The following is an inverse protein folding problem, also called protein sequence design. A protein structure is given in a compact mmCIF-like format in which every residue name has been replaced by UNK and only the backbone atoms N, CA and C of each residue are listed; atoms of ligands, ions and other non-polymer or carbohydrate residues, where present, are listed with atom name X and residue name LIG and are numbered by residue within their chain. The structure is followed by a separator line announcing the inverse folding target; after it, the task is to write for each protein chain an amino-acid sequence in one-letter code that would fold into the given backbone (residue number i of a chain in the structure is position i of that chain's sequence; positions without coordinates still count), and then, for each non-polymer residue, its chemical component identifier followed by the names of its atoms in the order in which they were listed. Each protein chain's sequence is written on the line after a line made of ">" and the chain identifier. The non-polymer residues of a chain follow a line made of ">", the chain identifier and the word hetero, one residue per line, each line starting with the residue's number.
data_IF_666030608856
#
_entry.id   IF_666030608856
#
_cell.length_a   1.000
_cell.length_b   1.000
_cell.length_c   1.000
_cell.angle_alpha   90.00
_cell.angle_beta   90.00
_cell.angle_gamma   90.00
#
_symmetry.space_group_name_H-M   'P 1'
#
loop_
_entity.id
_entity.type
_entity.pdbx_description
1 polymer ?
#
# COMPACT_ATOMS: atom_id res chain seq x y z
N UNK A 1 -4.05 -14.23 6.37
CA UNK A 1 -3.41 -15.01 5.10
C UNK A 1 -3.32 -16.33 5.67
N UNK A 2 -4.09 -17.18 4.62
CA UNK A 2 -4.39 -18.84 4.67
C UNK A 2 -3.03 -18.53 3.12
N UNK A 3 -2.10 -19.32 3.43
CA UNK A 3 -0.80 -19.53 2.65
C UNK A 3 -1.45 -21.11 1.27
N UNK A 4 -2.12 -21.97 2.38
CA UNK A 4 -2.40 -23.05 1.59
C UNK A 4 -3.49 -22.90 -0.25
N UNK A 5 -3.61 -21.25 -0.32
CA UNK A 5 -4.66 -21.17 -1.63
C UNK A 5 -4.01 -19.82 -2.08
N UNK A 6 -2.74 -20.18 -2.12
CA UNK A 6 -2.10 -18.63 -2.73
C UNK A 6 -1.59 -18.99 -4.49
N UNK A 7 -2.59 -17.89 -5.24
CA UNK A 7 -3.23 -18.40 -6.68
C UNK A 7 -1.60 -17.98 -7.34
N UNK A 8 -0.51 -18.15 -6.94
CA UNK A 8 0.53 -17.57 -7.29
C UNK A 8 1.81 -18.52 -6.66
N UNK A 9 2.78 -19.78 -7.64
CA UNK A 9 3.32 -20.41 -7.07
C UNK A 9 4.39 -19.59 -6.23
N UNK A 10 5.40 -19.84 -5.10
CA UNK A 10 6.10 -19.23 -4.23
C UNK A 10 7.19 -20.13 -4.94
N UNK A 11 8.26 -18.63 -5.21
CA UNK A 11 9.69 -19.47 -5.56
C UNK A 11 10.45 -18.17 -5.63
N UNK A 12 11.61 -18.19 -5.10
CA UNK A 12 12.91 -17.01 -5.50
C UNK A 12 12.26 -16.56 -7.04
N UNK A 13 12.91 -15.59 -7.08
CA UNK A 13 12.65 -14.61 -8.98
C UNK A 13 13.47 -14.00 -8.83
N UNK A 14 14.08 -14.08 -10.27
CA UNK A 14 14.86 -12.82 -10.97
C UNK A 14 14.41 -11.86 -11.32
N UNK A 15 14.43 -10.25 -11.08
CA UNK A 15 14.31 -9.39 -11.56
C UNK A 15 13.60 -9.47 -12.64
N UNK A 16 13.47 -10.08 -13.92
CA UNK A 16 12.99 -10.19 -15.54
C UNK A 16 11.98 -11.06 -14.68
N UNK A 17 11.70 -12.06 -13.82
CA UNK A 17 10.60 -12.51 -13.76
C UNK A 17 9.56 -11.95 -12.72
N UNK A 18 10.20 -10.86 -11.73
CA UNK A 18 8.97 -10.17 -11.13
C UNK A 18 8.02 -8.88 -12.18
N UNK A 19 9.35 -8.61 -13.49
CA UNK A 19 8.69 -7.45 -14.44
C UNK A 19 7.74 -8.14 -15.30
N UNK A 20 7.63 -9.67 -15.41
CA UNK A 20 6.31 -10.93 -15.90
C UNK A 20 5.58 -10.72 -15.22
N UNK A 21 5.89 -11.08 -14.13
CA UNK A 21 4.74 -11.33 -13.21
C UNK A 21 3.79 -10.08 -12.76
N UNK A 22 4.92 -8.65 -12.96
CA UNK A 22 3.66 -7.66 -12.69
C UNK A 22 2.60 -7.25 -14.28
N UNK A 23 3.36 -7.84 -15.28
CA UNK A 23 1.99 -8.05 -16.51
C UNK A 23 1.42 -8.64 -16.06
N UNK A 24 1.36 -10.28 -15.79
CA UNK A 24 0.45 -11.06 -15.37
C UNK A 24 -0.63 -10.21 -14.00
N UNK A 25 -0.32 -9.31 -13.34
CA UNK A 25 -1.18 -8.68 -12.06
C UNK A 25 -1.69 -7.54 -12.29
N UNK A 26 -0.82 -6.82 -13.22
CA UNK A 26 -1.76 -5.76 -14.14
C UNK A 26 -3.05 -6.81 -14.76
N UNK A 27 -2.78 -7.67 -15.75
CA UNK A 27 -3.87 -8.27 -16.66
C UNK A 27 -5.03 -8.78 -15.27
N UNK A 28 -4.82 -9.43 -14.26
CA UNK A 28 -5.47 -10.12 -13.56
C UNK A 28 -6.62 -9.24 -12.60
N UNK A 29 -5.67 -8.18 -11.94
CA UNK A 29 -6.37 -7.32 -11.36
C UNK A 29 -6.27 -5.77 -11.44
N UNK A 30 -6.59 -5.50 -12.96
CA UNK A 30 -6.99 -4.40 -13.28
C UNK A 30 -7.33 -3.11 -12.50
N UNK A 31 -8.33 -3.31 -12.00
CA UNK A 31 -9.24 -2.37 -10.84
C UNK A 31 -7.94 -1.86 -10.02
N UNK A 32 -7.58 -2.91 -8.85
CA UNK A 32 -6.91 -2.66 -7.63
C UNK A 32 -5.30 -1.62 -8.41
N UNK A 33 -5.00 -1.47 -9.78
CA UNK A 33 -4.20 -0.72 -10.29
C UNK A 33 -5.03 0.50 -10.86
N UNK A 34 -6.07 0.51 -11.32
CA UNK A 34 -6.69 1.79 -12.21
C UNK A 34 -7.70 2.53 -10.85
N UNK A 35 -8.31 1.87 -10.38
CA UNK A 35 -9.29 2.58 -9.19
C UNK A 35 -8.36 2.74 -8.40
N UNK A 36 -7.41 1.72 -7.32
CA UNK A 36 -6.60 1.74 -6.45
C UNK A 36 -5.83 3.12 -6.07
N UNK A 37 -4.75 3.68 -7.43
CA UNK A 37 -3.62 4.23 -7.63
C UNK A 37 -4.53 5.41 -7.74
N UNK A 38 -5.41 5.76 -8.90
CA UNK A 38 -6.05 6.80 -8.79
C UNK A 38 -6.27 7.12 -8.06
N UNK A 39 -7.52 6.72 -7.03
CA UNK A 39 -7.93 7.13 -5.94
C UNK A 39 -7.27 7.68 -4.96
N UNK A 40 -5.58 7.28 -4.97
CA UNK A 40 -4.73 7.76 -3.98
C UNK A 40 -3.53 8.60 -4.72
N UNK A 41 -3.80 9.13 -5.75
CA UNK A 41 -3.18 9.78 -6.86
C UNK A 41 -4.09 11.28 -7.47
N UNK A 42 -4.90 11.07 -6.77
CA UNK A 42 -5.85 12.47 -7.35
C UNK A 42 -6.24 13.48 -6.75
N UNK A 43 -6.08 13.51 -4.74
CA UNK A 43 -5.47 14.42 -4.42
C UNK A 43 -3.98 15.16 -4.19
N UNK A 44 -2.99 14.14 -5.01
CA UNK A 44 -1.36 14.74 -5.20
C UNK A 44 -1.60 15.75 -6.40
N UNK A 45 -2.28 14.97 -7.86
CA UNK A 45 -2.63 15.35 -8.98
C UNK A 45 -3.14 16.97 -8.57
N UNK A 46 -4.37 17.29 -8.19
CA UNK A 46 -4.69 18.52 -7.87
C UNK A 46 -3.71 19.32 -7.33
N UNK A 47 -3.48 18.92 -6.04
CA UNK A 47 -2.07 19.67 -5.10
C UNK A 47 -0.82 20.04 -6.25
N UNK A 48 -0.90 19.27 -7.04
CA UNK A 48 1.06 19.48 -7.76
C UNK A 48 0.35 20.48 -9.13
N UNK A 49 -1.27 20.40 -9.54
CA UNK A 49 -1.77 21.21 -10.25
C UNK A 49 -1.82 23.00 -9.80
N UNK A 50 -2.37 22.62 -8.59
CA UNK A 50 -2.58 24.24 -7.57
C UNK A 50 -1.35 24.92 -7.58
N UNK A 51 -0.06 24.12 -7.14
CA UNK A 51 1.79 24.43 -7.08
C UNK A 51 2.00 24.71 -7.97
N UNK A 52 1.78 24.22 -9.43
CA UNK A 52 2.82 24.35 -10.50
C UNK A 52 2.30 24.67 -12.15
N UNK A 53 0.86 24.66 -11.96
CA UNK A 53 0.31 25.01 -12.98
C UNK A 53 0.26 26.25 -13.86
N UNK A 54 0.15 27.50 -12.98
CA UNK A 54 0.55 28.81 -13.12
C UNK A 54 2.09 28.68 -14.03
N UNK A 55 3.07 28.22 -14.09
CA UNK A 55 4.38 28.17 -14.82
C UNK A 55 3.40 28.51 -16.13
N UNK A 56 3.40 27.11 -16.84
CA UNK A 56 2.82 27.07 -17.85
C UNK A 56 1.88 27.48 -18.77
N UNK A 57 0.93 27.85 -17.87
CA UNK A 57 -0.17 28.81 -17.99
C UNK A 57 0.40 30.10 -18.45
N UNK A 58 1.46 30.69 -17.60
CA UNK A 58 1.70 32.13 -17.51
C UNK A 58 2.68 32.38 -19.05
N UNK A 59 3.33 31.08 -19.05
CA UNK A 59 4.81 31.46 -20.19
C UNK A 59 3.69 31.11 -21.61
N UNK A 60 2.71 30.45 -21.65
CA UNK A 60 1.85 30.32 -22.81
C UNK A 60 1.61 31.56 -23.43
N UNK A 61 1.38 32.37 -22.86
CA UNK A 61 0.67 33.77 -23.30
C UNK A 61 1.54 34.89 -23.73
N UNK A 62 2.94 34.59 -23.47
CA UNK A 62 4.52 35.17 -23.69
C UNK A 62 5.04 33.96 -25.08
N UNK A 63 4.71 33.00 -25.05
CA UNK A 63 5.31 31.46 -25.90
C UNK A 63 6.20 30.83 -25.69
N UNK A 64 5.96 30.00 -25.99
CA UNK A 64 6.90 28.67 -25.34
C UNK A 64 7.67 28.06 -26.29
N UNK A 65 8.69 28.78 -27.05
CA UNK A 65 9.42 29.07 -28.09
C UNK A 65 10.85 29.46 -27.67
N UNK A 66 11.04 30.64 -26.81
CA UNK A 66 11.83 31.25 -26.50
C UNK A 66 12.71 31.26 -25.49
N UNK A 67 13.77 31.35 -24.96
CA UNK A 67 14.71 30.84 -24.31
C UNK A 67 14.26 31.05 -22.67
N UNK A 68 14.24 31.68 -22.50
CA UNK A 68 13.55 32.51 -21.06
C UNK A 68 12.49 31.33 -20.93
N UNK A 69 11.43 31.20 -21.67
CA UNK A 69 10.42 30.13 -21.64
C UNK A 69 10.95 28.71 -21.59
N UNK A 70 12.15 28.21 -22.39
CA UNK A 70 12.61 27.04 -21.83
C UNK A 70 12.98 26.52 -20.79
N UNK A 71 14.08 27.83 -19.44
CA UNK A 71 13.90 27.84 -18.32
C UNK A 71 12.59 27.36 -17.12
N UNK A 72 12.26 28.20 -17.86
CA UNK A 72 10.49 27.95 -17.05
C UNK A 72 10.21 26.17 -17.07
N UNK A 73 9.59 26.22 -18.49
CA UNK A 73 9.17 24.89 -19.07
C UNK A 73 10.07 23.99 -17.90
N UNK A 74 11.82 23.70 -17.95
CA UNK A 74 12.07 22.90 -17.03
C UNK A 74 11.85 22.82 -15.69
N UNK A 75 12.17 24.32 -14.87
CA UNK A 75 11.55 24.37 -13.47
C UNK A 75 10.32 23.88 -13.65
N UNK A 76 9.28 23.89 -14.20
CA UNK A 76 7.48 22.97 -13.82
C UNK A 76 8.12 21.51 -14.34
N UNK A 77 9.00 21.24 -15.26
CA UNK A 77 9.17 19.68 -15.57
C UNK A 77 9.92 19.01 -14.38
N UNK A 78 10.82 19.44 -13.98
CA UNK A 78 11.87 18.88 -12.93
C UNK A 78 10.98 18.99 -11.34
N UNK A 79 10.59 20.24 -11.28
CA UNK A 79 9.41 20.19 -9.92
C UNK A 79 8.30 19.31 -9.99
N UNK A 80 7.94 19.49 -11.31
CA UNK A 80 6.37 18.12 -11.36
C UNK A 80 7.22 16.46 -11.15
N UNK A 81 8.19 16.43 -11.89
CA UNK A 81 8.50 15.06 -11.89
C UNK A 81 9.01 14.48 -10.71
N UNK A 82 9.27 15.60 -9.75
CA UNK A 82 9.95 15.17 -8.69
C UNK A 82 8.87 14.97 -7.72
N UNK A 83 7.83 15.82 -7.66
CA UNK A 83 6.65 15.47 -6.68
C UNK A 83 6.02 14.07 -6.96
N UNK A 84 5.74 14.02 -8.14
CA UNK A 84 5.38 12.53 -8.56
C UNK A 84 5.79 11.32 -8.08
N UNK A 85 7.47 11.33 -8.18
CA UNK A 85 8.29 10.75 -7.48
C UNK A 85 8.00 10.70 -6.28
N UNK A 86 8.38 11.67 -5.45
CA UNK A 86 7.72 11.72 -4.04
C UNK A 86 6.64 11.15 -3.72
N UNK A 87 5.48 11.26 -4.34
CA UNK A 87 4.25 11.08 -3.94
C UNK A 87 3.79 9.52 -4.26
N UNK A 88 4.41 9.17 -5.24
CA UNK A 88 3.78 8.07 -5.91
C UNK A 88 3.86 6.63 -5.02
N UNK A 89 5.05 6.25 -3.33
CA UNK A 89 4.36 5.43 -2.41
C UNK A 89 3.19 5.92 -1.70
N UNK A 90 2.51 6.64 -1.37
CA UNK A 90 1.36 7.46 -0.96
C UNK A 90 0.11 6.78 -1.37
N UNK A 91 0.51 7.53 -2.68
CA UNK A 91 -1.00 7.26 -3.87
C UNK A 91 -0.73 5.77 -4.13
N UNK A 92 0.47 4.83 -4.18
CA UNK A 92 -0.33 3.56 -4.26
C UNK A 92 -0.70 2.82 -2.98
N UNK A 93 -1.06 3.59 -1.55
CA UNK A 93 -1.26 2.72 -0.88
C UNK A 93 -2.46 2.15 -1.15
N UNK A 94 -3.36 1.97 -1.19
CA UNK A 94 -4.62 1.56 -1.76
C UNK A 94 -4.72 0.24 -2.36
N UNK A 95 -3.83 0.52 -3.09
CA UNK A 95 -3.52 -0.52 -4.60
C UNK A 95 -2.55 -1.56 -3.75
N UNK A 96 -1.40 -1.57 -2.89
CA UNK A 96 -0.65 -2.09 -1.99
C UNK A 96 -1.77 -3.06 -1.07
N UNK A 97 -2.41 -2.31 -0.07
CA UNK A 97 -3.91 -3.24 1.20
C UNK A 97 -4.41 -3.90 0.20
N UNK A 98 -5.10 -3.42 -0.90
CA UNK A 98 -5.83 -4.24 -1.79
C UNK A 98 -5.00 -5.39 -2.78
N UNK A 99 -3.67 -5.54 -3.07
CA UNK A 99 -3.10 -6.43 -3.76
C UNK A 99 -2.60 -7.67 -2.36
N UNK A 100 -2.10 -6.77 -1.32
CA UNK A 100 -1.54 -7.57 -0.68
C UNK A 100 -2.80 -8.72 -0.24
N UNK A 101 -3.91 -8.13 0.06
CA UNK A 101 -5.08 -9.03 0.51
C UNK A 101 -5.33 -10.08 -0.70
N UNK A 102 -5.96 -9.39 -2.11
CA UNK A 102 -6.15 -10.34 -3.29
C UNK A 102 -5.40 -11.40 -3.38
N UNK A 103 -3.84 -11.49 -3.17
CA UNK A 103 -3.09 -12.19 -3.13
C UNK A 103 -3.04 -13.85 -2.47
N UNK A 104 -3.58 -13.23 -1.20
CA UNK A 104 -3.64 -14.21 0.36
C UNK A 104 -4.79 -14.50 0.83
N UNK A 105 -6.15 -13.98 0.17
CA UNK A 105 -7.71 -14.26 0.71
C UNK A 105 -7.89 -14.33 -0.44
N UNK A 106 -9.67 -14.55 -0.33
CA UNK A 106 -10.58 -14.60 -1.45
C UNK A 106 -10.88 -12.42 -1.48
N UNK A 107 -10.93 -12.68 -2.51
CA UNK A 107 -11.48 -11.27 -3.32
C UNK A 107 -11.78 -10.02 -2.59
N UNK A 108 -10.68 -9.09 -2.06
CA UNK A 108 -11.09 -7.50 -0.77
C UNK A 108 -11.99 -7.47 -1.63
N UNK A 109 -12.95 -6.38 -0.76
CA UNK A 109 -14.06 -5.55 -1.24
C UNK A 109 -13.37 -4.13 -1.24
N UNK A 110 -13.59 -3.35 -1.57
CA UNK A 110 -13.30 -1.71 -1.83
C UNK A 110 -13.30 -0.77 -0.19
N UNK A 111 -14.58 -1.48 -0.01
CA UNK A 111 -14.71 -0.67 1.24
C UNK A 111 -13.83 -1.04 2.20
N UNK A 112 -13.79 -2.31 2.73
CA UNK A 112 -12.40 -3.03 3.40
C UNK A 112 -11.36 -2.22 3.62
N UNK A 113 -11.14 -2.16 2.13
CA UNK A 113 -9.38 -1.43 1.82
C UNK A 113 -9.40 0.13 1.78
N UNK A 114 -10.70 0.31 2.32
CA UNK A 114 -11.05 1.95 1.93
C UNK A 114 -10.62 2.72 3.98
N UNK A 115 -11.56 1.32 4.39
CA UNK A 115 -11.22 1.07 6.18
C UNK A 115 -10.02 0.82 6.78
N UNK A 116 -9.39 0.10 6.31
CA UNK A 116 -8.04 0.04 6.71
C UNK A 116 -6.97 0.60 6.26
N UNK A 117 -7.16 1.64 5.11
CA UNK A 117 -6.20 2.59 4.69
C UNK A 117 -6.57 3.74 5.72
N UNK A 118 -7.92 3.97 6.34
CA UNK A 118 -8.25 5.47 6.92
C UNK A 118 -7.78 4.79 8.70
N UNK A 119 -7.86 3.86 8.81
CA UNK A 119 -7.62 3.56 10.44
C UNK A 119 -6.34 3.52 10.86
N UNK A 120 -5.81 3.42 9.65
CA UNK A 120 -3.62 3.79 9.47
C UNK A 120 -3.46 5.06 9.17
N UNK A 121 -4.38 5.90 8.53
CA UNK A 121 -3.85 7.20 7.95
C UNK A 121 -2.84 7.81 8.83
N UNK A 122 -2.76 8.14 9.87
CA UNK A 122 -1.93 8.82 10.82
C UNK A 122 -0.43 8.57 10.56
N UNK A 123 -0.53 6.24 10.36
CA UNK A 123 1.07 6.18 10.90
C UNK A 123 1.47 6.23 9.47
N UNK A 124 0.56 5.59 8.12
CA UNK A 124 1.37 6.19 6.64
C UNK A 124 1.83 7.67 6.22
N UNK A 125 0.89 8.62 6.57
CA UNK A 125 1.08 10.14 6.67
C UNK A 125 2.12 10.34 7.16
N UNK A 126 2.58 9.96 8.65
CA UNK A 126 3.78 10.95 9.30
C UNK A 126 4.95 9.65 8.38
N UNK A 127 4.98 8.89 7.85
CA UNK A 127 5.82 8.32 7.70
C UNK A 127 6.18 8.19 6.00
N UNK A 128 5.30 8.46 5.37
CA UNK A 128 5.58 8.80 3.97
C UNK A 128 5.49 10.46 3.60
N UNK A 129 4.03 10.76 3.89
CA UNK A 129 4.35 12.21 3.83
C UNK A 129 5.20 13.34 4.55
N UNK A 130 5.22 12.63 5.36
CA UNK A 130 6.68 14.04 6.62
C UNK A 130 7.87 13.40 6.37
N UNK A 131 7.95 12.68 6.45
CA UNK A 131 9.59 11.55 6.82
C UNK A 131 10.27 11.13 5.42
N UNK A 132 9.60 10.96 4.35
CA UNK A 132 9.79 11.06 2.98
C UNK A 132 9.95 12.14 2.02
N UNK A 133 9.97 13.91 2.77
CA UNK A 133 9.89 14.96 2.33
C UNK A 133 8.68 15.40 1.41
N UNK A 134 7.63 15.02 0.79
CA UNK A 134 6.69 14.68 0.57
C UNK A 134 5.93 16.34 0.26
N UNK A 135 5.47 16.55 1.83
CA UNK A 135 4.99 17.94 2.62
C UNK A 135 6.07 18.60 2.22
N UNK A 136 6.85 18.54 3.17
CA UNK A 136 8.41 19.79 3.16
C UNK A 136 8.89 20.28 1.56
N UNK A 137 8.58 19.40 0.78
CA UNK A 137 8.59 19.86 -0.74
C UNK A 137 7.65 20.76 -1.19
N UNK A 138 6.39 20.26 -1.09
CA UNK A 138 5.22 20.98 -1.51
C UNK A 138 5.19 22.01 -0.56
N UNK A 139 5.50 22.23 0.65
CA UNK A 139 5.49 23.54 1.55
C UNK A 139 6.42 24.60 0.85
N UNK A 140 7.91 24.03 0.50
CA UNK A 140 8.67 24.64 -0.20
C UNK A 140 8.72 25.51 -1.35
N UNK A 141 7.80 24.13 -2.30
CA UNK A 141 7.27 25.10 -3.27
C UNK A 141 5.83 26.77 -3.38
N UNK A 142 5.04 26.30 -2.19
CA UNK A 142 3.87 26.83 -1.94
C UNK A 142 4.62 28.29 -1.54
N UNK A 143 5.97 28.36 -0.67
CA UNK A 143 6.74 29.94 -0.45
C UNK A 143 7.33 30.34 -1.63
N UNK A 144 7.39 29.36 -2.72
CA UNK A 144 7.77 29.60 -4.10
C UNK A 144 7.13 30.46 -4.67
N UNK A 145 5.89 30.43 -4.27
CA UNK A 145 4.59 30.80 -5.96
C UNK A 145 4.22 31.86 -5.88
N UNK A 146 4.26 31.77 -7.72
CA UNK A 146 4.70 33.34 -8.10
C UNK A 146 6.13 33.45 -8.23
N UNK A 147 7.02 33.15 -7.70
CA UNK A 147 9.21 33.51 -8.00
C UNK A 147 8.82 33.16 -9.09
N UNK A 148 10.17 33.99 -9.87
CA UNK A 148 10.95 33.86 -10.96
C UNK A 148 11.90 32.52 -10.89
N UNK A 149 12.41 32.07 -11.86
CA UNK A 149 13.51 31.01 -11.90
C UNK A 149 14.68 31.51 -11.42
N UNK A 150 15.10 30.80 -10.34
CA UNK A 150 16.37 30.61 -9.76
C UNK A 150 17.02 29.47 -9.81
N UNK A 151 18.41 29.21 -10.15
CA UNK A 151 19.27 28.21 -10.16
C UNK A 151 19.66 27.72 -9.31
N UNK A 152 19.38 28.20 -7.97
CA UNK A 152 19.96 27.43 -6.80
C UNK A 152 18.89 26.56 -6.85
N UNK A 153 17.76 27.22 -6.54
CA UNK A 153 16.21 26.65 -5.97
C UNK A 153 15.72 25.99 -6.82
N UNK A 154 16.01 25.96 -8.35
CA UNK A 154 14.69 25.32 -9.34
C UNK A 154 15.71 24.38 -10.21
N UNK A 155 17.10 23.79 -9.70
CA UNK A 155 18.08 23.38 -9.76
C UNK A 155 18.91 22.27 -9.46
N UNK A 156 19.58 22.88 -8.32
CA UNK A 156 20.43 22.29 -7.17
C UNK A 156 19.09 22.05 -6.22
N UNK A 157 18.32 22.51 -5.85
CA UNK A 157 17.64 21.73 -5.09
C UNK A 157 16.95 20.52 -5.16
N UNK A 158 16.27 20.75 -6.34
CA UNK A 158 15.38 19.50 -6.99
C UNK A 158 16.22 18.16 -6.66
N UNK A 159 17.80 18.43 -7.64
CA UNK A 159 18.78 17.50 -7.42
C UNK A 159 19.05 16.98 -6.39
N UNK A 160 19.48 17.54 -5.27
CA UNK A 160 19.95 17.20 -4.04
C UNK A 160 18.57 16.55 -3.38
N UNK A 161 17.14 16.91 -3.44
CA UNK A 161 16.00 15.98 -2.91
C UNK A 161 15.92 15.13 -3.58
N UNK A 162 16.32 14.72 -5.32
CA UNK A 162 16.25 13.43 -5.51
C UNK A 162 17.22 12.60 -5.40
N UNK A 163 18.53 13.09 -4.97
CA UNK A 163 19.82 12.22 -4.25
C UNK A 163 19.50 11.55 -2.98
N UNK A 164 19.13 12.85 -2.24
CA UNK A 164 18.39 12.14 -0.54
C UNK A 164 17.19 11.50 -0.18
N UNK A 165 16.58 11.44 -1.30
CA UNK A 165 15.30 10.52 -1.56
C UNK A 165 15.62 8.97 -2.47
N UNK A 166 16.76 9.01 -3.64
CA UNK A 166 17.32 7.83 -3.69
C UNK A 166 17.86 7.39 -2.81
N UNK A 167 18.56 7.66 -2.32
CA UNK A 167 19.40 7.01 -0.90
C UNK A 167 18.35 6.48 0.39
N UNK A 168 17.32 7.43 0.61
CA UNK A 168 16.24 7.12 1.41
C UNK A 168 16.07 5.76 1.06
N UNK A 169 15.41 6.04 -0.46
CA UNK A 169 14.48 4.72 -1.00
C UNK A 169 15.12 3.27 -1.22
N UNK A 170 16.39 3.49 -1.81
CA UNK A 170 17.43 2.23 -2.14
C UNK A 170 17.97 1.51 -0.51
N UNK A 171 17.97 2.03 0.79
CA UNK A 171 18.01 1.56 1.64
C UNK A 171 17.17 1.01 2.75
N UNK A 172 15.94 1.45 2.44
CA UNK A 172 14.42 0.76 2.73
C UNK A 172 13.10 0.97 1.95
N UNK A 173 12.83 0.36 0.50
CA UNK A 173 12.03 0.23 -0.70
C UNK A 173 10.89 -0.08 0.28
N UNK A 174 10.79 -1.00 1.34
CA UNK A 174 9.66 -1.69 1.78
C UNK A 174 8.77 -0.81 2.59
N UNK A 175 9.37 -0.18 3.18
CA UNK A 175 8.54 1.00 4.34
C UNK A 175 6.84 1.10 4.11
N UNK A 176 6.41 1.05 3.02
CA UNK A 176 4.85 1.02 2.55
C UNK A 176 4.36 -0.11 3.35
N UNK A 177 5.26 -1.30 2.29
CA UNK A 177 4.49 -2.83 2.73
C UNK A 177 4.71 -3.60 4.23
N UNK A 178 5.73 -2.50 5.40
CA UNK A 178 5.50 -3.24 6.41
C UNK A 178 4.96 -2.45 7.63
N UNK A 179 4.41 -1.10 6.83
CA UNK A 179 3.53 -0.20 7.64
C UNK A 179 1.76 -0.77 7.59
N UNK A 180 1.55 -1.13 6.37
CA UNK A 180 0.07 -1.33 6.00
C UNK A 180 -0.06 -3.13 5.79
N UNK A 181 0.85 -4.04 5.32
CA UNK A 181 0.37 -5.24 5.69
C UNK A 181 0.86 -5.96 6.57
N UNK A 182 1.77 -5.63 7.25
CA UNK A 182 2.34 -5.88 8.43
C UNK A 182 1.96 -5.37 9.94
N UNK A 183 0.96 -4.08 9.59
CA UNK A 183 0.46 -3.33 10.89
C UNK A 183 1.14 -2.66 11.62
N UNK A 184 2.69 -2.85 11.35
CA UNK A 184 3.54 -2.37 12.37
C UNK A 184 3.64 -1.33 12.89
N UNK A 185 3.77 -1.13 14.41
CA UNK A 185 3.64 0.05 14.73
C UNK A 185 4.82 0.90 15.22
N UNK A 186 4.98 2.21 14.90
CA UNK A 186 5.92 2.87 14.72
C UNK A 186 6.92 3.59 15.83
N UNK A 187 5.91 3.55 17.09
CA UNK A 187 7.11 3.15 18.78
C UNK A 187 5.64 2.08 19.30
N UNK A 188 6.28 1.52 20.06
CA UNK A 188 5.69 0.73 21.08
C UNK A 188 6.71 1.20 22.23
N UNK A 189 5.75 1.24 23.69
CA UNK A 189 6.40 0.75 24.94
C UNK A 189 6.59 -0.83 25.13
N UNK A 190 6.40 -1.79 25.07
CA UNK A 190 6.31 -3.18 25.46
C UNK A 190 7.65 -3.28 24.25
N UNK A 191 8.52 -4.00 24.62
CA UNK A 191 9.55 -4.24 24.35
C UNK A 191 9.40 -5.43 23.31
N UNK A 192 8.88 -6.37 23.48
CA UNK A 192 7.74 -7.33 22.93
C UNK A 192 7.37 -7.25 21.80
N UNK A 193 7.33 -5.96 21.26
CA UNK A 193 6.09 -5.63 19.86
C UNK A 193 7.25 -4.80 19.01
N UNK A 194 7.14 -6.18 17.81
CA UNK A 194 8.24 -5.37 16.90
C UNK A 194 7.92 -4.46 16.08
N UNK A 195 8.53 -2.85 16.23
CA UNK A 195 8.10 -1.88 15.53
C UNK A 195 8.98 -1.85 14.32
N UNK A 196 7.91 -1.09 13.14
CA UNK A 196 7.91 -0.64 12.13
C UNK A 196 10.00 -0.72 12.06
N UNK A 197 10.57 0.46 12.56
CA UNK A 197 11.94 0.57 12.44
C UNK A 197 12.48 -1.03 12.53
N UNK A 198 12.56 -1.38 13.69
CA UNK A 198 12.94 -2.77 13.84
C UNK A 198 12.89 -3.79 13.15
N UNK A 199 11.58 -4.23 12.97
CA UNK A 199 11.59 -4.68 11.61
C UNK A 199 11.85 -4.87 10.11
N UNK A 200 11.82 -2.97 9.60
CA UNK A 200 12.57 -2.46 8.34
C UNK A 200 14.44 -2.85 8.78
N UNK A 201 14.69 -2.50 9.75
CA UNK A 201 16.39 -3.13 10.03
C UNK A 201 16.55 -4.73 9.56
N UNK A 202 15.38 -5.61 9.96
CA UNK A 202 15.64 -6.95 9.71
C UNK A 202 15.41 -7.59 8.41
N UNK A 203 14.64 -7.16 7.69
CA UNK A 203 14.61 -7.13 6.66
C UNK A 203 15.52 -6.91 5.21
N UNK A 204 15.53 -5.21 5.60
CA UNK A 204 16.56 -4.61 4.38
C UNK A 204 18.14 -4.95 4.90
N UNK A 205 18.91 -5.19 6.36
CA UNK A 205 20.22 -5.79 6.29
C UNK A 205 20.83 -6.52 5.90
N UNK A 206 20.29 -7.85 5.79
CA UNK A 206 21.14 -8.80 5.28
C UNK A 206 20.50 -9.03 3.60
N UNK A 207 20.23 -8.00 2.67
CA UNK A 207 19.96 -7.77 1.51
C UNK A 207 20.07 -6.56 0.95
N UNK A 208 21.02 -5.83 1.84
CA UNK A 208 21.04 -4.10 1.10
C UNK A 208 21.91 -3.60 -0.05
N UNK A 209 23.16 -4.73 0.14
CA UNK A 209 23.42 -4.64 -1.74
C UNK A 209 22.90 -5.02 -3.03
N UNK A 210 21.96 -6.51 -2.60
CA UNK A 210 20.96 -6.94 -3.56
C UNK A 210 19.91 -5.53 -3.94
N UNK A 211 19.27 -5.59 -2.71
CA UNK A 211 18.22 -4.36 -2.63
C UNK A 211 18.25 -2.80 -3.18
N UNK A 212 19.66 -2.54 -3.34
CA UNK A 212 20.10 -1.41 -4.21
C UNK A 212 20.12 -1.42 -5.15
N UNK A 213 21.05 -2.77 -5.83
CA UNK A 213 21.29 -2.94 -6.87
C UNK A 213 20.14 -3.23 -7.65
N UNK A 214 18.97 -3.78 -7.01
CA UNK A 214 17.29 -3.81 -7.61
C UNK A 214 17.16 -2.44 -7.85
N UNK A 215 16.79 -1.64 -7.08
CA UNK A 215 16.28 -0.28 -6.82
C UNK A 215 17.05 0.59 -8.19
N UNK A 216 18.56 0.72 -8.09
CA UNK A 216 18.70 1.07 -9.70
C UNK A 216 18.50 0.73 -10.79
N UNK A 217 18.49 -0.41 -10.91
CA UNK A 217 18.12 -0.96 -12.34
C UNK A 217 16.77 -1.08 -12.75
N UNK A 218 15.78 -1.22 -11.66
CA UNK A 218 13.87 -0.74 -11.77
C UNK A 218 13.84 0.56 -12.11
N UNK A 219 15.21 1.68 -11.23
CA UNK A 219 15.13 2.94 -11.85
C UNK A 219 15.85 3.68 -12.98
N UNK A 220 16.30 2.66 -13.37
CA UNK A 220 16.61 3.09 -14.85
C UNK A 220 15.93 2.77 -15.43
N UNK A 221 15.14 1.48 -15.39
CA UNK A 221 14.11 0.72 -16.36
C UNK A 221 12.76 1.61 -16.67
N UNK A 222 11.97 2.28 -15.23
CA UNK A 222 11.89 2.95 -15.00
C UNK A 222 11.23 4.89 -16.02
N UNK A 223 12.54 5.08 -16.04
CA UNK A 223 13.13 6.44 -16.49
C UNK A 223 12.50 6.15 -17.83
N UNK A 224 13.58 4.78 -18.37
CA UNK A 224 13.37 4.81 -19.99
C UNK A 224 11.80 3.92 -20.81
N UNK A 225 11.12 3.57 -19.32
CA UNK A 225 9.73 3.51 -20.11
C UNK A 225 8.91 4.84 -19.69
N UNK A 226 9.26 5.89 -18.62
CA UNK A 226 8.36 7.22 -18.83
C UNK A 226 8.74 7.70 -19.82
N UNK A 227 10.06 8.11 -20.51
CA UNK A 227 10.26 8.31 -21.68
C UNK A 227 9.53 8.02 -23.23
N UNK A 228 9.24 6.53 -23.06
CA UNK A 228 8.89 5.69 -24.05
C UNK A 228 7.49 6.43 -23.85
N UNK A 229 6.68 5.88 -23.23
CA UNK A 229 5.28 6.47 -22.57
C UNK A 229 4.89 7.76 -23.08
N UNK A 230 6.03 8.45 -22.23
CA UNK A 230 5.40 10.49 -23.05
C UNK A 230 5.47 10.33 -24.37
N UNK A 231 6.37 9.67 -24.87
CA UNK A 231 6.77 9.69 -26.59
C UNK A 231 5.56 9.59 -27.17
N UNK A 232 5.07 8.15 -26.64
CA UNK A 232 3.93 7.13 -27.42
C UNK A 232 2.22 8.45 -27.38
N UNK A 233 2.27 8.80 -25.89
CA UNK A 233 1.36 10.01 -25.77
C UNK A 233 1.35 11.26 -26.99
N UNK A 234 2.55 11.26 -27.08
CA UNK A 234 2.58 12.52 -27.57
C UNK A 234 2.28 12.59 -29.14
N UNK A 235 2.93 11.28 -29.71
CA UNK A 235 3.13 10.75 -31.07
C UNK A 235 1.53 10.67 -31.42
N UNK A 236 0.64 9.86 -30.43
CA UNK A 236 -0.70 9.76 -30.29
C UNK A 236 -1.30 11.52 -30.92
N UNK A 237 -0.86 12.33 -30.00
CA UNK A 237 -1.19 13.47 -29.85
C UNK A 237 -0.92 14.26 -31.80
N UNK A 238 0.23 14.07 -31.95
CA UNK A 238 0.65 14.76 -33.18
C UNK A 238 0.02 13.77 -34.02
N UNK A 239 -0.81 12.75 -34.07
CA UNK A 239 -1.06 12.22 -35.44
C UNK A 239 -3.07 12.85 -35.40
N UNK A 240 -3.56 12.48 -33.86
CA UNK A 240 -4.95 13.30 -33.80
C UNK A 240 -5.37 14.27 -34.09
N UNK A 241 -4.38 15.25 -33.95
CA UNK A 241 -4.60 16.69 -33.96
C UNK A 241 -4.11 17.54 -34.88
N UNK A 242 -2.76 17.05 -35.65
CA UNK A 242 -1.52 17.49 -36.20
C UNK A 242 -0.60 18.03 -35.50
N UNK A 243 -0.78 18.32 -33.86
CA UNK A 243 0.09 19.45 -33.17
C UNK A 243 1.09 18.52 -32.68
N UNK A 244 2.53 18.79 -32.87
CA UNK A 244 3.84 17.99 -32.70
C UNK A 244 4.81 19.29 -31.74
N UNK A 245 4.07 19.91 -31.30
CA UNK A 245 4.66 21.28 -30.28
C UNK A 245 4.51 20.78 -28.71
N UNK A 246 5.71 21.12 -28.00
CA UNK A 246 5.67 21.52 -26.29
C UNK A 246 4.74 22.44 -26.10
N UNK A 247 3.15 22.19 -26.51
CA UNK A 247 2.55 23.33 -25.81
C UNK A 247 1.50 22.86 -24.46
N UNK A 248 0.91 23.57 -23.90
CA UNK A 248 -0.02 23.80 -22.66
C UNK A 248 -0.41 22.41 -22.78
N UNK A 249 -0.78 21.37 -23.76
CA UNK A 249 -1.75 20.43 -22.87
C UNK A 249 -0.38 19.00 -23.19
N UNK A 250 0.58 19.34 -23.43
CA UNK A 250 1.53 18.33 -23.12
C UNK A 250 2.51 18.17 -21.86
N UNK A 251 2.91 19.47 -21.50
CA UNK A 251 3.25 20.08 -20.11
C UNK A 251 2.07 19.72 -18.78
N UNK A 252 1.11 20.06 -18.80
CA UNK A 252 -0.24 19.87 -17.60
C UNK A 252 -0.70 18.60 -17.75
N UNK A 253 -1.14 17.63 -18.90
CA UNK A 253 -2.00 16.77 -18.70
C UNK A 253 -0.84 15.42 -19.77
N UNK A 254 0.04 15.43 -20.67
CA UNK A 254 0.80 14.42 -21.47
C UNK A 254 2.04 13.78 -20.01
N UNK A 255 2.59 14.95 -19.52
CA UNK A 255 3.40 14.49 -18.51
C UNK A 255 3.44 13.92 -17.01
N UNK A 256 2.51 15.04 -16.61
CA UNK A 256 2.05 14.28 -15.37
C UNK A 256 1.54 13.06 -15.52
N UNK A 257 0.41 12.53 -16.40
CA UNK A 257 0.15 11.47 -16.51
C UNK A 257 0.85 10.42 -16.90
N UNK A 258 1.79 10.36 -17.95
CA UNK A 258 3.21 9.41 -17.77
C UNK A 258 3.73 9.30 -16.92
N UNK A 259 4.27 10.12 -15.70
CA UNK A 259 4.72 10.05 -14.85
C UNK A 259 3.74 9.75 -13.97
N UNK A 260 2.49 9.58 -13.77
CA UNK A 260 1.54 8.72 -12.80
C UNK A 260 1.50 7.23 -13.22
N UNK A 261 1.26 7.14 -14.76
CA UNK A 261 1.10 5.49 -15.20
C UNK A 261 2.36 4.84 -14.37
N UNK A 262 3.58 5.43 -14.94
CA UNK A 262 4.72 4.58 -14.21
C UNK A 262 5.07 4.73 -12.81
N UNK A 263 4.19 5.48 -12.21
CA UNK A 263 4.27 5.76 -10.74
C UNK A 263 3.44 4.44 -10.40
N UNK A 264 2.82 4.11 -11.15
CA UNK A 264 1.53 2.61 -10.28
C UNK A 264 1.98 1.55 -10.82
N UNK A 265 2.71 1.55 -12.48
CA UNK A 265 3.57 0.58 -12.55
C UNK A 265 4.73 0.26 -11.56
N UNK A 266 5.87 1.17 -10.47
CA UNK A 266 6.65 1.21 -9.80
C UNK A 266 5.48 0.23 -8.74
N UNK A 267 4.78 0.97 -8.30
CA UNK A 267 4.03 0.64 -7.04
C UNK A 267 4.45 -0.75 -7.09
N UNK A 268 3.54 -1.52 -7.96
CA UNK A 268 2.99 -2.74 -8.03
C UNK A 268 4.65 -3.78 -8.40
N UNK A 269 5.92 -3.34 -8.85
CA UNK A 269 6.93 -3.91 -8.86
C UNK A 269 7.49 -4.04 -7.47
N UNK A 270 7.52 -2.86 -6.74
CA UNK A 270 7.78 -2.13 -5.21
C UNK A 270 7.41 -3.19 -4.48
N UNK A 271 5.99 -3.82 -4.24
CA UNK A 271 4.86 -4.73 -3.60
C UNK A 271 5.54 -6.77 -3.91
N UNK A 272 5.93 -6.44 -5.28
CA UNK A 272 6.68 -8.07 -5.56
C UNK A 272 7.59 -7.97 -5.42
N UNK A 273 9.00 -7.51 -5.26
CA UNK A 273 9.55 -6.97 -4.75
C UNK A 273 9.86 -7.34 -3.36
N UNK A 274 9.23 -6.70 -2.21
CA UNK A 274 8.66 -6.98 -1.11
C UNK A 274 8.59 -8.52 -0.62
N UNK A 275 7.72 -8.77 -1.40
CA UNK A 275 7.13 -10.15 -1.49
C UNK A 275 8.18 -11.63 -1.66
N UNK A 276 8.38 -11.00 -2.83
CA UNK A 276 10.19 -12.15 -3.10
C UNK A 276 11.06 -12.18 -1.76
N UNK A 277 10.69 -10.80 -1.15
CA UNK A 277 12.02 -10.41 -0.53
C UNK A 277 12.02 -11.17 0.64
N UNK A 278 10.52 -11.26 1.36
CA UNK A 278 10.08 -11.81 2.08
C UNK A 278 10.09 -13.70 1.99
N UNK A 279 10.12 -14.22 1.03
CA UNK A 279 10.00 -15.45 0.55
C UNK A 279 11.38 -16.15 0.42
N UNK A 280 12.32 -15.09 0.68
CA UNK A 280 13.75 -15.73 0.80
C UNK A 280 13.90 -15.37 2.26
N UNK A 281 13.73 -14.46 2.97
CA UNK A 281 14.79 -14.47 4.08
C UNK A 281 13.62 -15.01 5.55
N UNK A 282 12.44 -15.40 4.87
CA UNK A 282 11.39 -16.02 6.12
C UNK A 282 11.55 -17.57 5.93
N UNK A 283 12.01 -17.88 4.92
CA UNK A 283 12.04 -19.28 4.78
C UNK A 283 10.37 -19.31 4.02
N UNK A 284 9.09 -18.91 3.91
CA UNK A 284 7.96 -18.99 3.15
C UNK A 284 8.05 -20.11 2.13
N UNK A 285 8.92 -20.70 1.55
CA UNK A 285 8.89 -21.65 0.64
C UNK A 285 9.00 -22.97 1.12
N UNK A 286 9.71 -22.78 2.39
CA UNK A 286 10.03 -23.98 2.98
C UNK A 286 8.95 -24.29 4.05
N UNK A 287 7.96 -22.82 4.54
CA UNK A 287 7.06 -23.26 5.42
C UNK A 287 5.61 -23.72 4.29
N UNK A 288 5.59 -23.59 3.23
CA UNK A 288 4.60 -23.49 2.13
C UNK A 288 4.82 -25.38 1.76
N UNK A 289 6.33 -25.48 1.37
CA UNK A 289 6.85 -27.13 0.81
C UNK A 289 6.37 -27.73 2.12
N UNK A 290 6.31 -27.44 3.05
CA UNK A 290 5.81 -28.75 4.16
C UNK A 290 4.39 -28.26 4.15
N UNK A 291 4.42 -27.38 4.52
CA UNK A 291 2.19 -27.71 4.64
C UNK A 291 1.52 -28.19 3.08
N UNK A 292 1.96 -28.28 2.03
CA UNK A 292 1.77 -28.69 0.87
C UNK A 292 2.23 -30.34 0.64
N UNK A 293 2.72 -30.55 1.17
CA UNK A 293 3.69 -32.35 1.55
C UNK A 293 2.53 -33.25 2.67
N UNK A 294 2.97 -32.01 3.64
CA UNK A 294 1.64 -32.64 4.67
C UNK A 294 0.36 -32.72 4.22
N UNK A 295 -0.49 -31.96 3.73
CA UNK A 295 -1.57 -31.89 3.21
C UNK A 295 -1.57 -33.41 1.70
N UNK A 296 -0.77 -33.41 1.29
CA UNK A 296 -0.36 -34.80 0.60
C UNK A 296 -0.31 -36.35 1.06
N UNK A 297 0.24 -35.66 2.05
CA UNK A 297 0.63 -37.48 2.65
C UNK A 297 0.01 -37.45 3.96
N UNK A 298 -1.25 -36.49 4.70
CA UNK A 298 -1.80 -37.00 5.72
C UNK A 298 -3.69 -35.87 5.39
N UNK A 299 -3.85 -35.89 4.19
CA UNK A 299 -5.14 -34.72 3.84
C UNK A 299 -5.52 -33.67 4.31
N UNK A 300 -6.33 -33.25 4.49
CA UNK A 300 -6.23 -31.62 4.67
C UNK A 300 -6.77 -31.63 5.58
N UNK A 301 -7.26 -32.59 6.54
CA UNK A 301 -6.99 -32.55 8.42
C UNK A 301 -5.69 -32.05 9.18
N UNK A 302 -4.68 -32.73 8.45
CA UNK A 302 -3.43 -31.95 8.76
C UNK A 302 -2.85 -30.45 8.39
N UNK A 303 -3.16 -29.57 7.80
CA UNK A 303 -2.94 -28.21 7.56
C UNK A 303 -4.02 -27.93 8.88
N UNK A 304 -4.90 -27.68 9.13
CA UNK A 304 -5.55 -27.73 10.19
C UNK A 304 -5.08 -28.02 11.80
N UNK A 305 -3.97 -27.44 12.18
CA UNK A 305 -3.25 -27.22 13.38
C UNK A 305 -4.84 -26.51 14.12
N UNK A 306 -5.57 -26.78 14.02
CA UNK A 306 -6.69 -26.28 15.20
C UNK A 306 -6.11 -25.73 16.57
N UNK A 307 -5.75 -24.93 16.89
CA UNK A 307 -5.06 -24.34 17.90
C UNK A 307 -5.52 -25.65 19.45
N UNK A 308 -4.77 -26.23 19.85
CA UNK A 308 -5.54 -27.32 20.98
C UNK A 308 -5.73 -26.64 22.24
N UNK A 309 -7.62 -26.57 21.76
CA UNK A 309 -7.89 -25.72 23.20
C UNK A 309 -7.33 -26.41 24.36
N UNK A 310 -7.11 -25.74 25.43
CA UNK A 310 -6.25 -26.63 26.21
C UNK A 310 -7.48 -26.53 27.40
N UNK A 311 -7.91 -27.31 27.35
CA UNK A 311 -9.18 -28.25 27.87
C UNK A 311 -8.40 -27.91 29.42
N UNK A 312 -9.16 -26.69 30.20
CA UNK A 312 -8.19 -26.50 31.47
C UNK A 312 -8.81 -27.61 32.63
N UNK A 313 -7.82 -28.51 32.47
CA UNK A 313 -8.33 -29.75 32.94
C UNK A 313 -8.18 -29.50 34.71
N UNK A 314 -9.69 -29.39 34.93
CA UNK A 314 -9.81 -28.51 36.47
C UNK A 314 -9.51 -29.31 37.50
N UNK A 315 -7.92 -29.18 38.04
CA UNK A 315 -7.44 -29.22 39.09
C UNK A 315 -8.14 -29.39 40.28
N UNK A 316 -9.04 -30.23 40.61
CA UNK A 316 -9.84 -30.36 41.74
C UNK A 316 -9.15 -29.68 43.39
N UNK A 317 -9.82 -28.76 43.79
CA UNK A 317 -8.48 -28.34 45.16
C UNK A 317 -8.73 -29.35 45.99
N UNK A 318 -7.94 -29.36 46.14
CA UNK A 318 -7.73 -30.59 47.44
C UNK A 318 -8.07 -30.01 48.75
N UNK A 319 -9.15 -30.62 49.67
CA UNK A 319 -9.51 -29.98 50.77
C UNK A 319 -8.83 -29.84 51.70
N UNK A 320 -7.51 -28.90 52.13
CA UNK A 320 -6.93 -28.74 53.67
C UNK A 320 -7.88 -28.32 54.44
N UNK A 321 -7.55 -28.94 55.99
CA UNK A 321 -8.59 -29.03 56.68
C UNK A 321 -8.39 -27.27 57.46
N UNK A 322 -9.63 -27.14 58.43
CA UNK A 322 -9.69 -26.43 59.54
C UNK A 322 -8.62 -25.82 60.70
N UNK A 323 -8.35 -24.57 61.06
CA UNK A 323 -8.56 -24.35 62.44
C UNK A 323 -9.07 -22.92 62.58
N UNK A 324 -9.33 -22.49 63.48
CA UNK A 324 -10.92 -21.31 63.86
C UNK A 324 -10.47 -19.84 64.33
N UNK A 325 -11.41 -19.35 64.03
CA UNK A 325 -12.45 -18.09 64.75
C UNK A 325 -11.53 -17.06 65.71
N UNK A 326 -11.82 -15.69 64.91
CA UNK A 326 -11.34 -14.85 66.28
C UNK A 326 -12.44 -13.57 65.32
N UNK A 327 -13.93 -13.36 65.50
CA UNK A 327 -14.54 -12.28 66.49
C UNK A 327 -13.93 -11.03 66.10
N UNK A 328 -14.69 -10.38 65.07
CA UNK A 328 -14.87 -8.67 65.49
C UNK A 328 -16.43 -8.57 64.63
N UNK A 329 -17.01 -7.12 64.91
CA UNK A 329 -18.45 -7.30 65.00
C UNK A 329 -18.98 -6.03 63.81
N UNK A 330 -20.34 -6.20 64.00
CA UNK A 330 -21.32 -5.61 63.35
C UNK A 330 -20.92 -4.07 63.66
N UNK A 331 -21.66 -3.23 62.89
CA UNK A 331 -23.51 -3.50 61.92
C UNK A 331 -23.08 -2.53 60.52
N UNK A 332 -23.64 -2.57 59.62
CA UNK A 332 -25.25 -3.18 58.74
C UNK A 332 -26.06 -2.06 58.98
N UNK A 333 -26.68 -1.81 57.29
CA UNK A 333 -27.36 -1.14 56.88
C UNK A 333 -28.30 -1.72 55.53
N UNK A 334 -28.52 -2.44 55.31
CA UNK A 334 -30.06 -2.55 55.04
C UNK A 334 -30.71 -1.76 53.91
N UNK A 335 -30.79 -1.87 52.75
CA UNK A 335 -32.25 -1.81 52.32
C UNK A 335 -32.91 -3.26 51.38
N UNK A 336 -33.83 -3.35 51.81
CA UNK A 336 -34.49 -4.61 51.13
C UNK A 336 -36.18 -4.07 50.26
N UNK A 337 -36.08 -5.01 49.73
CA UNK A 337 -37.48 -4.41 48.25
C UNK A 337 -37.45 -5.83 47.88
N UNK A 338 -38.90 -6.38 47.50
CA UNK A 338 -38.68 -7.63 46.74
C UNK A 338 -40.11 -7.02 45.44
N UNK A 339 -39.96 -7.82 44.31
CA UNK A 339 -41.13 -8.79 43.96
C UNK A 339 -40.70 -9.19 42.78
N UNK A 340 -41.87 -10.78 42.41
CA UNK A 340 -41.10 -11.56 41.72
C UNK A 340 -42.15 -11.60 40.12
N UNK A 341 -41.51 -12.90 39.11
CA UNK A 341 -41.69 -13.41 38.60
C UNK A 341 -43.39 -13.97 38.04
N UNK A 342 -44.26 -14.47 36.96
CA UNK A 342 -43.24 -15.66 36.24
C UNK A 342 -44.15 -14.86 34.66
N UNK A 343 -43.80 -15.96 34.15
CA UNK A 343 -44.19 -16.59 32.30
C UNK A 343 -44.04 -15.72 31.42
N UNK A 344 -44.26 -16.00 30.01
CA UNK A 344 -44.83 -17.76 29.46
C UNK A 344 -44.08 -17.57 27.98
N UNK A 345 -43.03 -18.33 27.20
CA UNK A 345 -43.69 -19.31 27.10
C UNK A 345 -43.84 -19.29 25.13
N UNK A 346 -44.05 -19.70 24.28
CA UNK A 346 -43.20 -19.73 23.26
C UNK A 346 -44.07 -19.59 21.82
N UNK A 347 -43.58 -19.36 20.65
CA UNK A 347 -44.14 -20.36 19.45
C UNK A 347 -42.92 -20.26 18.34
N UNK A 348 -43.56 -21.98 18.24
CA UNK A 348 -43.06 -22.59 16.77
C UNK A 348 -43.99 -22.23 15.89
N UNK A 349 -43.54 -22.06 14.09
CA UNK A 349 -44.76 -21.86 12.96
C UNK A 349 -43.47 -22.71 12.23
N UNK A 350 -43.76 -24.40 11.13
CA UNK A 350 -43.35 -24.70 10.11
C UNK A 350 -44.23 -23.91 8.66
N UNK A 351 -43.59 -24.83 7.78
CA UNK A 351 -44.07 -24.77 6.18
C UNK A 351 -43.41 -23.39 5.24
N UNK A 352 -43.19 -23.35 4.37
CA UNK A 352 -43.00 -24.74 2.83
C UNK A 352 -42.07 -24.34 1.75
N UNK A 353 -42.28 -25.52 1.04
CA UNK A 353 -41.57 -25.45 -0.20
C UNK A 353 -42.43 -25.12 -1.20
N UNK A 354 -42.30 -24.81 -2.36
CA UNK A 354 -42.44 -25.47 -3.67
C UNK A 354 -41.26 -24.95 -4.54
N UNK A 355 -40.42 -25.96 -5.25
CA UNK A 355 -39.84 -25.70 -6.84
C UNK A 355 -41.61 -25.66 -7.77
N UNK A 356 -41.47 -25.39 -8.95
CA UNK A 356 -40.60 -25.72 -10.01
C UNK A 356 -40.46 -23.97 -10.73
N UNK A 357 -39.78 -23.82 -12.17
CA UNK A 357 -39.94 -24.28 -13.00
C UNK A 357 -38.89 -23.64 -14.07
N UNK A 358 -37.77 -24.52 -14.62
CA UNK A 358 -38.38 -24.72 -16.31
C UNK A 358 -38.95 -24.26 -17.27
N UNK A 359 -38.02 -23.56 -18.02
CA UNK A 359 -38.23 -23.41 -19.39
C UNK A 359 -37.33 -21.89 -19.79
N UNK A 360 -36.63 -21.39 -20.91
CA UNK A 360 -36.69 -22.39 -21.77
C UNK A 360 -35.27 -22.23 -23.13
N UNK A 361 -35.26 -22.66 -24.08
CA UNK A 361 -34.43 -22.71 -25.19
C UNK A 361 -34.91 -21.07 -26.00
N UNK A 362 -34.10 -20.60 -26.57
CA UNK A 362 -34.34 -19.68 -27.30
C UNK A 362 -33.43 -18.91 -28.27
N UNK A 363 -33.09 -19.18 -29.71
CA UNK A 363 -32.14 -18.88 -30.60
C UNK A 363 -30.83 -18.24 -30.27
#
# INVERSE_FOLDING_TARGET
>A
MQLDKTHVVVRVRTLSEIGDLAMVMIRRYPSALLIGFLVGAVPWIIANAALLSWIPIREAQYGLGDDEAAQEVFRYASWMLLLIVLQTPIAGIFTTIYLGQAVFEKRPTWSSVFQEGRRQFWRWFWVLGIKRLVLPTMALLAFRYGTYFDPFADVVLPVTIVIVVVLVRASRPFVPEILLLEQCPIRSKDSRVITASRRSKSLHSPMNSELSGRFIAVSFISCWLFASVLWSLVWVRGIVTGQWNWGLFVLLVLLPASAWIIGALCTLIRLLNYLDTRIRLEGWEVELAVRAEAIRQFGDDAGSLKPRTTESRQTKPLSTKSRPNKSRSKPATSNSGPNPNPAANPTSAPQENPRPSVHGAGK
#
